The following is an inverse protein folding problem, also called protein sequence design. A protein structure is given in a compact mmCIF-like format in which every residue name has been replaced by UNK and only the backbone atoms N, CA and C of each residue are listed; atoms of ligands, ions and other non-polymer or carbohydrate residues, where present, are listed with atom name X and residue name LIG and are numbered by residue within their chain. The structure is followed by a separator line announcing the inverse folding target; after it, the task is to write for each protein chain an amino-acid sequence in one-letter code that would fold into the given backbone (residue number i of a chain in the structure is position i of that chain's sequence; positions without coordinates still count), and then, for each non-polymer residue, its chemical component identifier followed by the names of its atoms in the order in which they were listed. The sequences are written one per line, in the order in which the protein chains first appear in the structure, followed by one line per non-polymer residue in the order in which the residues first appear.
data_IF_305650862016
#
_entry.id   IF_305650862016
#
_cell.length_a   1.000
_cell.length_b   1.000
_cell.length_c   1.000
_cell.angle_alpha   90.00
_cell.angle_beta   90.00
_cell.angle_gamma   90.00
#
_symmetry.space_group_name_H-M   'P 1'
#
loop_
_entity.id
_entity.type
_entity.pdbx_description
1 polymer ?
#
# COMPACT_ATOMS: atom_id res chain seq x y z
N UNK A 1 22.42 4.48 34.77
CA UNK A 1 22.18 3.49 33.33
C UNK A 1 20.81 4.26 33.43
N UNK A 2 20.78 4.90 31.84
CA UNK A 2 19.83 5.32 31.28
C UNK A 2 18.19 4.63 31.25
N UNK A 3 17.07 4.57 31.75
CA UNK A 3 16.24 4.41 31.72
C UNK A 3 15.46 3.98 30.32
N UNK A 4 15.62 2.92 29.66
CA UNK A 4 15.58 2.63 28.51
C UNK A 4 13.62 2.18 28.64
N UNK A 5 13.28 3.93 28.20
CA UNK A 5 11.70 3.90 27.79
C UNK A 5 11.09 3.04 27.71
N UNK A 6 9.87 2.36 28.47
CA UNK A 6 9.44 0.85 28.23
C UNK A 6 8.54 0.70 26.75
N UNK A 7 8.31 2.27 26.30
CA UNK A 7 7.20 1.91 25.47
C UNK A 7 8.18 1.69 24.25
N UNK A 8 8.94 1.76 23.90
CA UNK A 8 10.12 1.27 22.73
C UNK A 8 10.37 -0.25 22.51
N UNK A 9 10.56 -0.88 21.15
CA UNK A 9 10.94 -1.99 20.75
C UNK A 9 12.37 -1.96 21.54
N UNK A 10 12.77 -2.73 22.26
CA UNK A 10 13.86 -3.38 22.69
C UNK A 10 14.96 -3.57 21.80
N UNK A 11 16.47 -3.34 21.80
CA UNK A 11 17.28 -3.17 20.93
C UNK A 11 17.42 -4.73 20.54
N UNK A 12 17.56 -5.69 21.50
CA UNK A 12 17.95 -6.93 21.35
C UNK A 12 17.15 -7.75 20.49
N UNK A 13 15.63 -6.95 20.86
CA UNK A 13 14.67 -8.29 20.33
C UNK A 13 14.55 -7.83 18.85
N UNK A 14 13.97 -8.82 17.77
CA UNK A 14 14.19 -9.47 17.01
C UNK A 14 12.79 -8.92 16.22
N UNK A 15 12.91 -7.86 15.30
CA UNK A 15 11.64 -7.34 14.37
C UNK A 15 11.76 -7.72 13.20
N UNK A 16 10.44 -7.74 12.61
CA UNK A 16 10.08 -7.37 11.02
C UNK A 16 10.33 -6.13 10.19
N UNK A 17 11.07 -6.25 9.76
CA UNK A 17 11.35 -4.72 9.30
C UNK A 17 10.99 -4.48 7.24
N UNK A 18 10.66 -3.06 7.38
CA UNK A 18 10.81 -3.07 5.83
C UNK A 18 11.50 -1.45 5.75
N UNK A 19 12.51 -1.52 4.36
CA UNK A 19 12.92 -0.35 4.04
C UNK A 19 12.49 0.31 2.61
N UNK A 20 11.91 1.15 2.54
CA UNK A 20 11.43 2.14 1.51
C UNK A 20 11.62 3.47 1.50
N UNK A 21 11.93 4.18 0.07
CA UNK A 21 12.39 5.35 -0.08
C UNK A 21 13.10 5.92 1.40
N UNK A 22 12.97 6.60 1.95
CA UNK A 22 13.72 7.50 2.55
C UNK A 22 12.88 6.67 4.07
N UNK A 23 12.44 5.93 4.47
CA UNK A 23 11.59 5.40 5.46
C UNK A 23 11.85 3.53 5.98
N UNK A 24 12.42 4.20 7.31
CA UNK A 24 12.51 2.66 7.62
C UNK A 24 11.25 2.27 9.19
N UNK A 25 10.61 1.36 8.20
CA UNK A 25 9.45 0.45 9.29
C UNK A 25 10.04 -0.30 10.06
N UNK A 26 10.13 -0.61 11.34
CA UNK A 26 10.17 -1.85 12.11
C UNK A 26 8.57 -2.45 13.09
N UNK A 27 8.45 -3.19 13.29
CA UNK A 27 7.37 -4.10 13.79
C UNK A 27 7.54 -5.57 14.61
N UNK A 28 7.35 -5.55 15.78
CA UNK A 28 7.62 -6.96 16.26
C UNK A 28 7.11 -7.67 15.81
N UNK A 29 8.44 -8.71 15.90
CA UNK A 29 7.66 -10.14 14.99
C UNK A 29 7.28 -10.96 16.00
N UNK A 30 6.03 -11.04 16.43
CA UNK A 30 5.10 -11.62 17.10
C UNK A 30 4.55 -12.39 15.39
N UNK A 31 5.64 -13.19 15.66
CA UNK A 31 5.50 -14.46 14.66
C UNK A 31 4.25 -15.41 15.13
N UNK A 32 3.62 -15.80 14.32
CA UNK A 32 2.68 -16.92 14.46
C UNK A 32 3.45 -18.02 14.12
N UNK A 33 3.86 -18.62 15.08
CA UNK A 33 4.90 -19.94 14.80
C UNK A 33 4.80 -21.16 14.26
N UNK A 34 2.99 -21.08 13.64
CA UNK A 34 2.28 -21.96 12.62
C UNK A 34 1.37 -21.77 12.16
N UNK A 35 1.61 -20.94 10.63
CA UNK A 35 0.62 -20.11 10.12
C UNK A 35 -0.16 -21.27 9.47
N UNK A 36 -1.85 -21.43 9.46
CA UNK A 36 -2.36 -22.15 8.66
C UNK A 36 -2.23 -21.87 7.17
N UNK A 37 -1.92 -23.50 6.56
CA UNK A 37 -1.35 -22.62 5.12
C UNK A 37 -3.00 -22.98 4.20
N UNK A 38 -2.76 -22.43 3.48
CA UNK A 38 -4.38 -22.25 2.53
C UNK A 38 -3.94 -23.54 1.23
N UNK A 39 -4.84 -24.29 1.46
CA UNK A 39 -4.94 -25.14 0.21
C UNK A 39 -5.55 -24.71 -1.14
N UNK A 40 -6.58 -24.29 -0.98
CA UNK A 40 -7.41 -23.75 -1.84
C UNK A 40 -8.98 -22.57 -1.85
N UNK A 41 -9.17 -22.21 -2.48
CA UNK A 41 -10.34 -21.07 -2.65
C UNK A 41 -11.36 -21.63 -0.87
N UNK A 42 -11.74 -23.05 -1.04
CA UNK A 42 -12.66 -23.68 -0.09
C UNK A 42 -11.99 -24.18 1.22
N UNK A 43 -10.44 -24.75 1.45
CA UNK A 43 -10.02 -25.34 2.13
C UNK A 43 -8.20 -24.46 2.43
N UNK A 44 -7.93 -25.08 4.26
CA UNK A 44 -6.72 -24.38 4.85
C UNK A 44 -6.67 -25.87 5.13
N UNK A 45 -4.81 -26.66 5.47
CA UNK A 45 -4.28 -27.16 6.34
C UNK A 45 -4.10 -26.11 7.75
N UNK A 46 -4.49 -26.87 8.85
CA UNK A 46 -4.08 -26.39 10.26
C UNK A 46 -2.60 -26.82 10.76
N UNK A 47 -2.13 -26.94 11.89
CA UNK A 47 -0.59 -27.04 12.40
C UNK A 47 -0.25 -28.50 12.55
N UNK A 48 -1.65 -28.89 12.53
CA UNK A 48 -1.56 -30.15 13.09
C UNK A 48 -1.53 -31.26 11.61
N UNK A 49 -1.64 -30.64 10.35
CA UNK A 49 -1.90 -31.34 9.28
C UNK A 49 -3.42 -31.82 8.67
N UNK A 50 -4.72 -30.89 9.74
CA UNK A 50 -5.74 -31.07 9.18
C UNK A 50 -6.21 -29.84 8.59
N UNK A 51 -7.00 -30.93 6.91
CA UNK A 51 -7.73 -30.06 6.56
C UNK A 51 -9.07 -29.46 6.80
N UNK A 52 -9.29 -28.15 6.71
CA UNK A 52 -10.49 -27.71 7.18
C UNK A 52 -11.22 -26.60 6.04
N UNK A 53 -12.84 -26.64 6.17
CA UNK A 53 -12.93 -25.81 4.85
C UNK A 53 -12.98 -24.16 5.75
N UNK A 54 -13.11 -23.24 4.98
CA UNK A 54 -13.34 -21.79 5.17
C UNK A 54 -14.85 -21.58 5.63
N UNK A 55 -15.48 -21.24 6.26
CA UNK A 55 -16.81 -21.26 6.87
C UNK A 55 -17.94 -19.93 5.66
N UNK A 56 -16.63 -19.01 5.69
CA UNK A 56 -17.20 -18.63 4.71
C UNK A 56 -16.63 -18.13 3.40
N UNK A 57 -17.05 -18.02 2.49
CA UNK A 57 -16.71 -17.90 0.74
C UNK A 57 -17.27 -16.45 0.65
N UNK A 58 -15.83 -15.50 0.88
CA UNK A 58 -16.99 -14.04 0.88
C UNK A 58 -16.70 -13.43 -0.74
N UNK A 59 -18.09 -12.72 -0.71
CA UNK A 59 -18.52 -12.72 -2.09
C UNK A 59 -17.97 -11.08 -2.39
N UNK A 60 -17.28 -10.39 -1.43
CA UNK A 60 -17.01 -9.06 -1.43
C UNK A 60 -15.69 -9.06 -0.44
N UNK A 61 -14.87 -7.55 -0.59
CA UNK A 61 -13.63 -7.52 -0.34
C UNK A 61 -13.75 -7.07 1.47
N UNK A 62 -15.18 -6.44 1.70
CA UNK A 62 -15.56 -5.96 2.77
C UNK A 62 -15.28 -7.24 4.09
N UNK A 63 -15.65 -8.36 3.55
CA UNK A 63 -15.82 -9.32 4.59
C UNK A 63 -14.55 -9.71 4.96
N UNK A 64 -13.66 -9.22 4.27
CA UNK A 64 -12.31 -9.79 4.79
C UNK A 64 -11.06 -8.44 5.12
N UNK A 65 -11.62 -7.26 5.88
CA UNK A 65 -10.80 -5.77 5.86
C UNK A 65 -9.36 -6.15 6.43
N UNK A 66 -8.82 -6.81 7.27
CA UNK A 66 -7.59 -7.48 7.54
C UNK A 66 -6.59 -7.35 6.46
N UNK A 67 -6.96 -8.58 5.26
CA UNK A 67 -6.70 -9.24 4.30
C UNK A 67 -6.04 -7.65 2.99
N UNK A 68 -7.33 -6.63 3.45
CA UNK A 68 -6.96 -5.48 2.76
C UNK A 68 -6.10 -4.46 3.21
N UNK A 69 -6.28 -4.31 4.45
CA UNK A 69 -5.13 -3.45 5.41
C UNK A 69 -4.10 -3.92 4.71
N UNK A 70 -3.74 -4.95 4.85
CA UNK A 70 -2.59 -5.68 4.35
C UNK A 70 -2.28 -5.63 3.25
N UNK A 71 -3.25 -5.53 2.22
CA UNK A 71 -2.43 -5.20 0.58
C UNK A 71 -2.54 -3.57 0.62
N UNK A 72 -2.84 -2.47 1.03
CA UNK A 72 -3.16 -1.25 1.36
C UNK A 72 -1.63 -0.79 1.86
N UNK A 73 -1.15 -1.56 2.61
CA UNK A 73 0.01 -1.43 3.63
C UNK A 73 1.17 -1.60 2.54
N UNK A 74 1.24 -2.51 2.04
CA UNK A 74 2.13 -3.50 0.95
C UNK A 74 2.01 -2.14 -0.27
N UNK A 75 1.19 -1.48 -0.78
CA UNK A 75 0.89 -0.64 -1.89
C UNK A 75 1.48 0.72 -1.27
N UNK A 76 1.19 1.30 -0.43
CA UNK A 76 1.45 2.26 0.13
C UNK A 76 2.82 2.13 0.31
N UNK A 77 4.01 1.36 0.65
CA UNK A 77 5.10 1.07 0.75
C UNK A 77 5.67 1.18 -0.27
N UNK A 78 4.97 0.24 -1.30
CA UNK A 78 5.28 0.54 -2.88
C UNK A 78 5.54 1.14 -3.57
N UNK A 79 4.45 1.80 -3.53
CA UNK A 79 4.09 3.78 -3.98
C UNK A 79 5.44 4.59 -3.25
N UNK A 80 5.60 4.96 -2.03
CA UNK A 80 7.08 5.75 -1.01
C UNK A 80 8.14 5.14 -1.64
N UNK A 81 8.23 3.95 -1.80
CA UNK A 81 9.91 3.64 -2.75
C UNK A 81 9.67 3.71 -4.33
N UNK A 82 9.24 4.08 -4.66
CA UNK A 82 8.72 4.53 -6.29
C UNK A 82 8.72 6.23 -6.74
N UNK A 83 8.31 6.60 -6.43
CA UNK A 83 7.25 7.84 -5.94
C UNK A 83 7.72 8.65 -4.90
N UNK A 84 8.88 9.63 -5.14
CA UNK A 84 8.95 10.90 -3.92
C UNK A 84 9.18 12.26 -4.99
N UNK A 85 7.97 12.34 -5.64
CA UNK A 85 8.34 14.07 -6.38
C UNK A 85 9.24 14.07 -7.45
N UNK A 86 9.59 13.57 -8.60
CA UNK A 86 10.47 13.78 -8.96
C UNK A 86 9.82 14.35 -10.54
N UNK A 87 11.01 15.66 -11.65
CA UNK A 87 10.18 15.96 -12.14
C UNK A 87 9.75 15.43 -13.36
N UNK A 88 10.27 13.77 -13.21
CA UNK A 88 9.92 12.82 -14.01
C UNK A 88 8.46 11.68 -13.55
N UNK A 89 7.68 12.14 -12.90
CA UNK A 89 6.69 12.03 -12.13
C UNK A 89 5.03 12.39 -12.25
N UNK A 90 4.24 11.77 -12.57
CA UNK A 90 2.85 12.34 -12.92
C UNK A 90 2.18 11.25 -12.24
N UNK A 91 0.98 12.01 -11.76
CA UNK A 91 -0.06 11.29 -11.41
C UNK A 91 -1.54 11.80 -12.10
N UNK A 92 -2.08 10.40 -12.60
CA UNK A 92 -2.48 10.62 -13.63
C UNK A 92 -4.20 9.78 -13.15
N UNK A 93 -5.49 10.22 -13.23
CA UNK A 93 -6.37 10.26 -13.13
C UNK A 93 -7.63 9.95 -14.29
N UNK A 94 -8.03 9.02 -14.67
CA UNK A 94 -8.83 8.34 -15.92
C UNK A 94 -9.65 7.84 -15.39
N UNK A 95 -10.95 8.57 -15.92
CA UNK A 95 -12.18 8.77 -15.98
C UNK A 95 -13.25 7.78 -16.93
N UNK A 96 -13.95 7.09 -16.55
CA UNK A 96 -14.93 6.36 -17.39
C UNK A 96 -16.10 7.09 -18.28
N UNK A 97 -16.87 7.53 -19.30
CA UNK A 97 -17.63 8.60 -19.08
C UNK A 97 -18.75 7.41 -19.24
N UNK A 98 -18.73 6.73 -19.58
CA UNK A 98 -20.06 5.36 -19.34
C UNK A 98 -19.41 4.98 -17.82
N UNK A 99 -21.19 4.25 -17.30
CA UNK A 99 -20.90 3.70 -15.99
C UNK A 99 -19.76 1.91 -16.19
N UNK A 100 -19.02 1.88 -16.50
CA UNK A 100 -18.29 0.83 -16.43
C UNK A 100 -18.21 -0.23 -14.70
N UNK A 101 -18.77 -0.86 -14.61
CA UNK A 101 -18.44 -1.47 -13.50
C UNK A 101 -17.46 -3.00 -13.57
N UNK A 102 -17.47 -3.41 -14.87
CA UNK A 102 -17.23 -4.54 -14.83
C UNK A 102 -15.14 -4.77 -15.00
N UNK A 103 -14.54 -4.96 -13.95
CA UNK A 103 -13.34 -5.08 -13.78
C UNK A 103 -12.78 -5.88 -15.00
N UNK A 104 -13.14 -6.58 -15.67
CA UNK A 104 -12.43 -7.20 -16.63
C UNK A 104 -12.03 -6.58 -18.01
N UNK A 105 -13.08 -5.40 -18.28
CA UNK A 105 -12.99 -4.64 -19.36
C UNK A 105 -12.22 -3.39 -18.65
N UNK A 106 -12.26 -3.43 -17.59
CA UNK A 106 -10.99 -2.08 -16.89
C UNK A 106 -9.84 -2.59 -17.17
N UNK A 107 -9.92 -3.97 -17.56
CA UNK A 107 -7.66 -4.16 -17.13
C UNK A 107 -8.08 -4.34 -18.59
N UNK A 108 -9.00 -4.75 -19.57
CA UNK A 108 -8.61 -4.86 -21.11
C UNK A 108 -8.24 -3.19 -21.47
N UNK A 109 -9.20 -2.31 -21.48
CA UNK A 109 -9.57 -1.19 -22.05
C UNK A 109 -7.45 -0.35 -21.00
N UNK A 110 -7.27 -0.51 -19.94
CA UNK A 110 -6.09 -0.35 -18.80
C UNK A 110 -4.93 -0.67 -19.63
N UNK A 111 -4.72 -1.96 -20.57
CA UNK A 111 -3.79 -2.36 -21.00
C UNK A 111 -3.50 -1.56 -22.53
N UNK A 112 -4.57 -1.15 -23.18
CA UNK A 112 -4.74 -1.33 -24.35
C UNK A 112 -4.29 0.19 -24.14
N UNK A 113 -5.16 1.12 -23.11
CA UNK A 113 -4.39 2.45 -23.33
C UNK A 113 -2.74 2.42 -22.92
N UNK A 114 -2.24 2.01 -22.18
CA UNK A 114 -1.01 1.47 -21.80
C UNK A 114 0.11 1.15 -23.25
N UNK A 115 -0.72 0.65 -23.69
CA UNK A 115 -0.07 -0.14 -25.28
C UNK A 115 0.50 1.27 -26.12
N UNK A 116 -0.98 1.93 -26.30
CA UNK A 116 -0.63 3.21 -27.01
C UNK A 116 0.42 4.38 -26.20
N UNK A 117 0.55 4.54 -25.10
CA UNK A 117 0.41 5.12 -24.00
C UNK A 117 2.24 5.09 -24.50
N UNK A 118 2.63 3.92 -24.30
CA UNK A 118 4.55 3.13 -24.74
C UNK A 118 4.74 3.30 -25.83
N UNK A 119 4.04 3.42 -27.25
CA UNK A 119 3.82 3.52 -28.41
C UNK A 119 4.44 5.42 -28.56
N UNK A 120 3.77 5.64 -27.57
CA UNK A 120 4.04 7.80 -28.32
C UNK A 120 5.77 7.69 -27.24
N UNK A 121 5.58 7.10 -26.35
CA UNK A 121 6.35 8.19 -25.13
C UNK A 121 7.14 7.14 -24.46
N UNK A 122 7.73 5.83 -25.05
CA UNK A 122 8.74 4.67 -24.87
C UNK A 122 8.14 4.35 -23.07
N UNK A 123 9.39 3.60 -22.86
CA UNK A 123 9.20 3.21 -21.69
C UNK A 123 8.62 3.61 -20.62
N UNK A 124 7.35 3.61 -20.06
CA UNK A 124 6.85 4.47 -19.40
C UNK A 124 6.35 3.16 -17.55
N UNK A 125 7.05 3.46 -17.00
CA UNK A 125 6.68 2.89 -15.36
C UNK A 125 5.51 3.40 -14.62
N UNK A 126 4.65 1.93 -13.76
CA UNK A 126 3.04 2.62 -13.57
C UNK A 126 3.17 1.68 -12.21
N UNK A 127 2.44 2.31 -11.17
CA UNK A 127 1.35 1.97 -10.17
C UNK A 127 0.16 2.04 -10.25
N UNK A 128 -1.27 1.47 -10.69
CA UNK A 128 -1.90 1.70 -10.93
C UNK A 128 -3.53 1.31 -9.85
N UNK A 129 -4.63 2.32 -9.66
CA UNK A 129 -5.30 1.56 -8.60
C UNK A 129 -6.76 1.99 -9.29
N UNK A 130 -7.79 0.89 -8.69
CA UNK A 130 -8.83 0.93 -9.32
C UNK A 130 -9.70 1.71 -8.08
N UNK A 131 -10.28 2.44 -8.17
CA UNK A 131 -11.11 3.11 -6.93
C UNK A 131 -12.64 3.37 -7.51
N UNK A 132 -13.98 2.75 -6.97
CA UNK A 132 -15.43 3.15 -7.38
C UNK A 132 -15.73 4.52 -7.10
N UNK A 133 -15.91 5.17 -8.26
CA UNK A 133 -16.96 6.58 -7.99
C UNK A 133 -18.04 6.60 -7.37
N UNK A 134 -18.91 7.66 -6.81
CA UNK A 134 -20.22 7.43 -6.45
C UNK A 134 -21.49 6.49 -7.41
N UNK A 135 -21.31 6.94 -8.58
CA UNK A 135 -22.05 6.38 -9.46
C UNK A 135 -22.05 4.42 -9.76
N UNK A 136 -20.61 3.95 -9.14
CA UNK A 136 -20.02 2.79 -8.87
C UNK A 136 -19.59 2.16 -10.42
N UNK A 137 -18.99 3.52 -11.25
CA UNK A 137 -18.08 3.29 -12.12
C UNK A 137 -16.71 2.87 -11.67
N UNK A 138 -15.80 2.60 -12.18
CA UNK A 138 -14.63 2.53 -11.84
C UNK A 138 -14.04 3.66 -12.21
N UNK A 139 -12.69 4.25 -11.17
CA UNK A 139 -11.58 5.14 -11.66
C UNK A 139 -10.66 4.73 -11.36
N UNK A 140 -9.65 4.99 -12.37
CA UNK A 140 -8.13 4.43 -12.43
C UNK A 140 -6.92 5.72 -11.77
N UNK A 141 -7.01 5.67 -10.66
CA UNK A 141 -5.65 6.66 -10.08
C UNK A 141 -4.10 5.92 -10.54
N UNK A 142 -3.77 6.74 -11.40
CA UNK A 142 -1.79 5.65 -11.99
C UNK A 142 -0.80 6.64 -11.63
N UNK A 143 -0.02 6.25 -11.26
CA UNK A 143 0.98 7.15 -10.50
C UNK A 143 2.25 6.41 -11.88
N UNK A 144 2.77 7.50 -12.67
CA UNK A 144 3.90 6.93 -14.06
C UNK A 144 5.18 8.06 -13.83
N UNK A 145 5.90 6.71 -13.91
CA UNK A 145 7.37 7.52 -14.17
C UNK A 145 8.52 7.16 -15.25
N UNK A 146 9.12 7.96 -16.16
CA UNK A 146 10.15 7.41 -16.98
C UNK A 146 11.48 7.73 -16.62
N UNK A 147 12.13 6.51 -16.69
CA UNK A 147 13.27 6.79 -16.36
C UNK A 147 14.52 6.99 -17.51
N UNK A 148 13.74 6.74 -18.50
CA UNK A 148 14.52 7.67 -19.34
C UNK A 148 14.51 9.11 -19.98
N UNK A 149 13.72 9.81 -18.74
CA UNK A 149 13.61 11.15 -19.51
C UNK A 149 13.69 12.05 -17.87
N UNK A 150 14.89 12.75 -17.60
CA UNK A 150 14.58 13.71 -16.85
C UNK A 150 13.27 14.56 -16.11
N UNK A 151 12.67 15.07 -16.98
CA UNK A 151 11.54 15.19 -16.47
C UNK A 151 10.16 14.78 -17.86
N UNK A 152 9.16 14.59 -17.43
CA UNK A 152 7.94 13.48 -18.46
C UNK A 152 7.12 14.37 -17.84
N UNK A 153 6.69 15.30 -19.30
CA UNK A 153 5.10 15.83 -19.32
C UNK A 153 4.21 14.59 -20.27
N UNK A 154 2.63 14.85 -19.86
CA UNK A 154 2.02 14.25 -21.20
C UNK A 154 0.61 15.68 -21.06
N UNK A 155 0.69 16.05 -21.63
CA UNK A 155 -0.74 16.98 -21.88
C UNK A 155 -1.50 16.71 -21.85
N UNK A 156 -2.59 16.72 -20.82
CA UNK A 156 -4.08 15.95 -20.54
C UNK A 156 -5.18 15.33 -22.19
N UNK A 157 -5.05 16.79 -22.77
CA UNK A 157 -5.89 16.73 -24.30
C UNK A 157 -4.94 15.29 -24.82
N UNK A 158 -3.78 15.11 -24.75
CA UNK A 158 -3.12 13.92 -25.70
C UNK A 158 -3.58 12.49 -25.17
N UNK A 159 -3.20 12.96 -23.63
CA UNK A 159 -3.43 11.75 -22.59
C UNK A 159 -5.20 11.25 -22.79
N UNK A 160 -5.56 12.04 -23.16
CA UNK A 160 -7.54 12.00 -23.01
C UNK A 160 -7.34 10.90 -24.83
N UNK A 161 -6.83 11.47 -25.34
CA UNK A 161 -7.40 11.00 -27.12
C UNK A 161 -6.68 9.32 -27.02
N UNK A 162 -5.51 9.78 -26.07
CA UNK A 162 -4.99 8.06 -26.06
C UNK A 162 -6.18 7.35 -25.14
N UNK A 163 -6.63 7.62 -24.46
CA UNK A 163 -7.69 7.14 -23.03
C UNK A 163 -8.96 6.53 -24.09
N UNK A 164 -9.51 7.43 -24.48
CA UNK A 164 -10.64 7.43 -25.53
C UNK A 164 -11.90 6.55 -24.37
N UNK A 165 -11.69 6.55 -23.06
CA UNK A 165 -12.84 6.04 -22.79
C UNK A 165 -13.79 6.62 -21.93
N UNK A 166 -13.37 8.43 -21.91
CA UNK A 166 -13.78 9.42 -20.83
C UNK A 166 -12.52 10.44 -20.62
N UNK A 167 -12.76 10.54 -19.62
CA UNK A 167 -11.63 12.05 -19.24
C UNK A 167 -10.06 11.83 -18.20
N UNK A 168 -9.53 12.62 -18.53
CA UNK A 168 -8.34 12.56 -18.22
C UNK A 168 -7.59 13.88 -17.38
N UNK A 169 -7.33 13.09 -16.19
CA UNK A 169 -6.61 14.65 -15.51
C UNK A 169 -5.40 14.14 -15.37
N UNK A 170 -3.85 15.11 -15.28
CA UNK A 170 -2.93 15.10 -15.12
C UNK A 170 -2.52 16.10 -14.10
N UNK A 171 -2.19 15.57 -13.04
CA UNK A 171 -1.26 16.06 -12.14
C UNK A 171 0.28 16.26 -11.64
N UNK A 172 1.36 16.54 -11.86
CA UNK A 172 2.79 16.74 -11.41
C UNK A 172 2.52 16.27 -10.23
N UNK A 173 3.71 15.16 -9.57
CA UNK A 173 3.77 14.89 -8.69
C UNK A 173 4.63 15.48 -7.65
N UNK A 174 4.50 16.45 -6.75
CA UNK A 174 4.98 16.67 -5.64
C UNK A 174 6.11 16.16 -4.68
N UNK A 175 6.92 16.16 -3.80
CA UNK A 175 7.48 15.60 -2.83
C UNK A 175 6.54 15.95 -1.56
N UNK A 176 5.44 16.67 -1.14
CA UNK A 176 4.56 17.34 -0.58
C UNK A 176 3.27 16.43 -0.77
N UNK A 177 3.24 15.91 -1.50
CA UNK A 177 2.18 14.88 -1.76
C UNK A 177 2.49 13.35 -1.20
N UNK A 178 1.52 13.52 0.07
CA UNK A 178 1.10 11.85 0.33
C UNK A 178 0.20 10.74 -0.25
N UNK A 179 0.63 10.63 -1.34
CA UNK A 179 0.27 9.99 -2.08
C UNK A 179 0.04 8.57 -1.92
N UNK A 180 0.92 7.78 -1.14
CA UNK A 180 0.32 6.87 -0.79
C UNK A 180 -1.02 6.60 0.40
N UNK A 181 -0.56 8.12 1.32
CA UNK A 181 -1.99 8.48 2.29
C UNK A 181 -3.14 8.41 1.15
N UNK A 182 -3.37 9.58 0.45
CA UNK A 182 -4.33 9.69 -0.48
C UNK A 182 -4.98 7.90 -1.50
N UNK A 183 -3.99 7.02 -1.35
CA UNK A 183 -4.20 5.82 -2.33
C UNK A 183 -4.96 4.94 -1.28
N UNK A 184 -3.86 4.87 -0.14
CA UNK A 184 -4.59 4.15 1.24
C UNK A 184 -5.57 4.53 2.08
N UNK A 185 -6.22 5.84 1.51
CA UNK A 185 -6.97 6.44 2.65
C UNK A 185 -8.69 5.21 3.08
N UNK A 186 -8.67 4.97 1.64
CA UNK A 186 -9.82 3.89 1.79
C UNK A 186 -9.73 2.52 2.89
N UNK A 187 -8.69 2.70 3.56
CA UNK A 187 -8.41 1.81 4.90
C UNK A 187 -8.74 2.64 6.37
N UNK A 188 -7.80 3.64 6.21
CA UNK A 188 -7.87 4.67 7.28
C UNK A 188 -8.85 4.60 8.36
N UNK A 189 -10.04 4.95 7.69
CA UNK A 189 -11.25 4.97 8.45
C UNK A 189 -12.69 3.80 8.71
N UNK A 190 -11.69 2.59 8.73
CA UNK A 190 -12.47 1.66 9.47
C UNK A 190 -12.46 1.12 10.42
N UNK A 191 -11.45 1.90 11.12
CA UNK A 191 -11.40 1.92 13.17
C UNK A 191 -11.57 3.22 13.88
N UNK A 192 -12.13 4.69 13.23
CA UNK A 192 -12.39 5.84 13.63
C UNK A 192 -13.83 5.96 14.13
N UNK A 193 -14.00 6.19 15.21
CA UNK A 193 -14.93 6.03 16.63
C UNK A 193 -14.43 7.73 16.79
N UNK A 194 -13.47 8.13 15.94
CA UNK A 194 -13.06 9.88 16.18
C UNK A 194 -14.06 10.52 15.60
N UNK A 195 -14.26 11.97 16.68
CA UNK A 195 -15.10 13.23 16.26
C UNK A 195 -14.58 14.21 14.96
N UNK A 196 -13.74 13.90 14.49
CA UNK A 196 -13.13 14.58 13.27
C UNK A 196 -13.37 13.88 11.58
N UNK A 197 -14.63 13.99 11.49
CA UNK A 197 -15.11 13.21 10.44
C UNK A 197 -15.07 13.99 8.59
N UNK A 198 -14.59 14.46 8.01
CA UNK A 198 -14.00 14.60 6.89
C UNK A 198 -14.91 13.79 6.40
N UNK A 199 -15.75 14.30 5.87
CA UNK A 199 -17.09 13.70 4.97
C UNK A 199 -16.87 12.47 3.76
N UNK A 200 -16.02 13.26 3.25
CA UNK A 200 -15.76 12.16 1.72
C UNK A 200 -14.74 11.28 2.24
N UNK A 201 -14.21 11.10 3.37
CA UNK A 201 -12.90 9.78 3.63
C UNK A 201 -14.01 8.69 3.88
N UNK A 202 -15.07 9.01 4.60
CA UNK A 202 -16.50 8.27 4.96
C UNK A 202 -17.12 7.40 4.25
N UNK A 203 -17.52 8.06 3.04
CA UNK A 203 -18.10 8.36 1.53
C UNK A 203 -17.05 7.34 0.62
N UNK A 204 -15.97 7.44 0.77
CA UNK A 204 -15.08 6.89 -0.14
C UNK A 204 -14.78 5.12 0.36
N UNK A 205 -14.37 5.10 1.94
CA UNK A 205 -14.29 3.66 2.71
C UNK A 205 -15.32 2.74 2.35
N UNK A 206 -16.84 3.92 2.77
CA UNK A 206 -18.01 2.99 2.71
C UNK A 206 -18.33 2.36 1.18
N UNK A 207 -17.53 2.37 0.55
CA UNK A 207 -17.66 2.01 -0.90
C UNK A 207 -16.59 0.77 -1.22
N UNK A 208 -16.06 -0.39 -0.09
CA UNK A 208 -15.48 -1.49 -0.14
C UNK A 208 -16.25 -2.52 -0.88
N UNK A 209 -17.27 -2.26 -0.23
CA UNK A 209 -18.30 -3.65 -0.93
C UNK A 209 -18.20 -3.98 -2.55
N UNK A 210 -18.05 -2.65 -2.74
CA UNK A 210 -17.88 -2.67 -4.82
C UNK A 210 -16.99 -3.39 -5.22
N UNK A 211 -15.40 -3.50 -4.48
CA UNK A 211 -14.77 -4.32 -4.54
C UNK A 211 -14.85 -6.36 -5.49
N UNK A 212 -15.50 -6.64 -5.79
CA UNK A 212 -15.40 -8.09 -5.79
C UNK A 212 -14.17 -9.00 -5.49
N UNK A 213 -14.99 -9.98 -4.60
CA UNK A 213 -13.97 -10.84 -4.06
C UNK A 213 -12.96 -11.33 -5.65
N UNK A 214 -11.61 -11.56 -4.68
CA UNK A 214 -10.26 -12.06 -5.87
C UNK A 214 -10.16 -10.81 -6.91
N UNK A 215 -10.64 -10.02 -7.34
CA UNK A 215 -10.93 -8.81 -7.99
C UNK A 215 -9.12 -8.36 -7.76
N UNK A 216 -8.31 -7.86 -8.30
CA UNK A 216 -6.88 -7.44 -8.26
C UNK A 216 -7.08 -5.48 -8.22
N UNK A 217 -7.37 -4.81 -7.60
CA UNK A 217 -7.49 -3.54 -7.17
C UNK A 217 -6.41 -2.53 -7.43
N UNK A 218 -5.22 -3.00 -7.57
CA UNK A 218 -3.79 -2.61 -8.41
C UNK A 218 -3.11 -3.14 -8.72
N UNK A 219 -2.33 -2.95 -9.80
CA UNK A 219 -1.49 -3.01 -11.00
C UNK A 219 0.45 -2.34 -10.17
N UNK A 220 1.19 -2.98 -10.74
CA UNK A 220 2.36 -2.47 -10.59
C UNK A 220 3.12 -3.05 -12.51
N UNK A 221 3.91 -1.88 -12.76
CA UNK A 221 4.66 -2.47 -14.12
C UNK A 221 6.21 -3.21 -13.27
N UNK A 222 6.82 -3.85 -14.39
CA UNK A 222 8.20 -4.21 -14.17
C UNK A 222 9.63 -3.76 -13.37
N UNK A 223 9.22 -2.30 -13.49
CA UNK A 223 10.22 -1.40 -13.50
C UNK A 223 10.05 -1.14 -12.04
N UNK A 224 8.68 -1.14 -11.53
CA UNK A 224 8.71 -0.70 -10.01
C UNK A 224 9.39 -1.87 -8.95
N UNK A 225 10.23 -0.95 -8.28
CA UNK A 225 11.20 -1.25 -7.41
C UNK A 225 10.38 -2.06 -5.82
N UNK A 226 10.17 -3.64 -5.29
CA UNK A 226 10.13 -3.51 -3.97
C UNK A 226 10.33 -3.15 -2.85
N UNK A 227 9.66 -2.48 -1.90
CA UNK A 227 10.41 -2.29 -0.86
C UNK A 227 11.52 -3.34 -0.22
N UNK A 228 12.53 -3.26 0.34
CA UNK A 228 13.23 -4.33 1.01
C UNK A 228 12.79 -4.73 2.30
N UNK A 229 12.78 -6.35 2.50
CA UNK A 229 12.04 -6.82 3.76
C UNK A 229 13.06 -7.22 4.33
N UNK A 230 13.35 -7.73 5.67
CA UNK A 230 14.16 -7.69 6.80
C UNK A 230 13.66 -8.55 7.74
N UNK A 231 14.32 -9.90 8.74
CA UNK A 231 14.10 -10.45 9.74
C UNK A 231 15.36 -9.86 10.22
N UNK A 232 15.59 -9.30 11.23
CA UNK A 232 16.74 -8.92 12.41
C UNK A 232 16.65 -8.62 13.62
N UNK A 233 17.63 -8.70 14.72
CA UNK A 233 17.67 -7.93 15.23
C UNK A 233 17.59 -5.81 15.65
N UNK A 234 16.76 -5.08 16.47
CA UNK A 234 16.66 -4.14 16.03
C UNK A 234 17.94 -3.39 16.14
N UNK A 235 18.88 -3.40 16.71
CA UNK A 235 20.64 -3.28 17.54
C UNK A 235 21.36 -3.36 15.28
N UNK A 236 21.15 -4.98 15.49
CA UNK A 236 21.87 -5.02 13.85
C UNK A 236 20.97 -4.69 12.81
N UNK A 237 20.03 -3.93 12.70
CA UNK A 237 19.55 -3.23 11.65
C UNK A 237 19.96 -1.88 11.77
N UNK A 238 19.85 -1.43 12.96
CA UNK A 238 20.32 0.07 12.95
C UNK A 238 21.89 0.14 12.66
N UNK A 239 22.47 -0.77 12.97
CA UNK A 239 24.21 -0.79 12.22
C UNK A 239 24.02 -1.22 10.93
N UNK A 240 23.17 -1.97 10.41
CA UNK A 240 23.45 -2.22 8.99
C UNK A 240 22.88 -1.21 7.92
N UNK A 241 22.02 0.03 8.58
CA UNK A 241 21.89 1.36 8.06
C UNK A 241 22.31 2.53 8.73
N UNK A 242 23.70 2.16 9.90
CA UNK A 242 24.28 3.36 10.01
C UNK A 242 23.48 4.12 10.67
N UNK A 243 22.77 3.58 11.54
CA UNK A 243 21.92 4.69 12.38
C UNK A 243 22.17 4.92 13.68
N UNK A 244 22.90 6.07 14.01
CA UNK A 244 23.60 6.31 15.44
C UNK A 244 22.50 5.89 16.87
N UNK A 245 23.07 5.36 17.31
CA UNK A 245 22.37 4.63 19.00
C UNK A 245 21.73 5.71 19.98
N UNK A 246 22.49 7.01 19.32
CA UNK A 246 21.72 8.39 20.31
C UNK A 246 21.06 8.43 19.84
N UNK A 247 19.66 8.12 18.50
CA UNK A 247 18.58 8.48 17.93
C UNK A 247 17.29 7.22 18.45
N UNK A 248 17.69 6.55 19.30
CA UNK A 248 16.95 5.66 19.37
C UNK A 248 15.17 6.11 19.77
N UNK A 249 15.04 6.83 19.28
CA UNK A 249 13.36 7.41 19.29
C UNK A 249 12.73 7.62 17.91
N UNK A 250 11.61 6.78 17.84
CA UNK A 250 11.48 6.71 16.23
C UNK A 250 10.42 7.68 16.18
N UNK A 251 10.21 8.44 15.14
CA UNK A 251 9.77 9.93 14.15
C UNK A 251 8.19 9.70 14.50
N UNK A 252 7.87 8.12 14.47
CA UNK A 252 6.70 7.89 14.45
C UNK A 252 6.05 6.48 15.48
N UNK A 253 5.69 6.60 16.53
CA UNK A 253 5.20 4.86 17.13
C UNK A 253 3.99 4.45 17.46
N UNK A 254 3.43 3.42 17.14
CA UNK A 254 2.05 3.10 17.61
C UNK A 254 2.53 1.53 18.18
N UNK A 255 1.43 1.24 19.46
CA UNK A 255 1.47 -0.06 20.27
C UNK A 255 -0.29 -0.05 20.12
N UNK A 256 -0.33 -1.21 20.39
CA UNK A 256 -1.87 -2.15 20.20
C UNK A 256 -1.61 -3.31 20.83
N UNK A 257 -2.23 -3.62 22.03
CA UNK A 257 -2.59 -5.13 22.42
C UNK A 257 -3.60 -5.83 21.68
N UNK A 258 -3.28 -7.28 21.83
CA UNK A 258 -4.08 -8.45 20.68
C UNK A 258 -3.86 -9.21 22.43
N UNK A 259 -5.16 -9.53 22.81
CA UNK A 259 -5.64 -10.70 23.31
C UNK A 259 -5.66 -11.92 22.41
N UNK A 260 -5.06 -13.16 23.08
CA UNK A 260 -4.76 -14.07 22.63
C UNK A 260 -6.00 -15.03 23.17
N UNK A 261 -6.41 -16.41 22.14
CA UNK A 261 -7.17 -17.11 23.06
C UNK A 261 -7.44 -17.38 24.19
N UNK A 262 -5.54 -17.68 25.03
CA UNK A 262 -5.56 -18.24 26.15
C UNK A 262 -5.61 -17.05 27.30
N UNK A 263 -6.39 -16.11 27.00
CA UNK A 263 -6.54 -14.76 27.66
C UNK A 263 -5.03 -13.78 27.59
N UNK A 264 -4.40 -14.19 27.25
CA UNK A 264 -2.74 -13.42 27.05
C UNK A 264 -2.94 -12.19 26.52
N UNK A 265 -2.57 -11.21 26.86
CA UNK A 265 -2.00 -9.61 26.29
C UNK A 265 -0.84 -9.44 25.80
N UNK A 266 -1.07 -9.55 24.37
CA UNK A 266 0.45 -9.17 23.79
C UNK A 266 0.36 -7.81 23.06
N UNK A 267 1.52 -6.75 23.33
CA UNK A 267 1.71 -5.52 22.81
C UNK A 267 2.45 -6.02 21.80
N UNK A 268 1.60 -5.47 20.48
CA UNK A 268 1.94 -5.25 19.27
C UNK A 268 2.80 -3.96 19.16
N UNK A 269 4.03 -3.93 18.81
CA UNK A 269 4.81 -2.70 18.50
C UNK A 269 5.25 -2.14 17.43
N UNK A 270 4.94 -0.83 16.35
CA UNK A 270 5.68 -0.39 15.41
C UNK A 270 6.09 0.74 15.41
N UNK A 271 6.94 0.65 14.79
CA UNK A 271 8.33 2.20 15.05
C UNK A 271 8.64 2.63 13.55
N UNK A 272 8.66 3.79 12.95
CA UNK A 272 8.77 4.61 12.02
C UNK A 272 10.04 4.96 12.38
N UNK A 273 11.22 5.72 11.27
CA UNK A 273 12.08 6.21 11.12
C UNK A 273 12.52 6.69 9.83
N UNK A 274 13.28 8.14 9.44
CA UNK A 274 12.87 8.72 8.67
C UNK A 274 14.76 9.07 8.32
N UNK A 275 14.87 8.50 7.38
CA UNK A 275 16.56 8.19 7.19
C UNK A 275 16.94 9.19 6.00
N UNK A 276 16.50 10.43 5.82
CA UNK A 276 16.81 11.96 5.51
C UNK A 276 17.54 12.44 6.43
N UNK A 277 19.37 12.65 5.68
CA UNK A 277 20.23 12.78 6.14
C UNK A 277 21.33 11.79 6.53
N UNK A 278 20.99 10.70 6.41
CA UNK A 278 21.68 9.53 7.00
C UNK A 278 22.27 8.30 6.19
N UNK A 279 21.88 8.15 4.48
CA UNK A 279 22.10 7.62 3.93
C UNK A 279 23.45 9.15 2.91
N UNK A 280 24.83 8.47 2.80
CA UNK A 280 25.78 9.24 2.27
C UNK A 280 25.59 8.54 0.66
#
# INVERSE_FOLDING_TARGET
MIELDSNYIVTRQTVKGYKFGNRLELGTNIGNKSPMKKLSKTEYVDENGNIHQYANVSDNRSNNIDSLRKTMKRLGRLIENNFCGDPNELWITLTYAENVTDSKRVYQDYKAFMKKLRRHYGRVEYISVLEPQKRGAWHIHALFKSESHDKFYIPSEHLEKLWGNGFVKVKKLKNSDNVAAYVTAYLTDLEVESDDKSSKKIEKGARLYLYPAGMNFYRASRGIKKPQEFTATKEEVFEFYNISNSVYSPDNFYAHDIELPNGTIMTYKREFYNLKGWLK
#
